data_IF_637725677085
#
_entry.id   IF_637725677085
#
_cell.length_a   1.000
_cell.length_b   1.000
_cell.length_c   1.000
_cell.angle_alpha   90.00
_cell.angle_beta   90.00
_cell.angle_gamma   90.00
#
_symmetry.space_group_name_H-M   'P 1'
#
loop_
_entity.id
_entity.type
_entity.pdbx_description
1 polymer ?
#
# COMPACT_ATOMS: atom_id res chain seq x y z
N UNK A 1 -10.46 5.26 14.49
CA UNK A 1 -10.02 4.65 13.28
C UNK A 1 -11.00 2.65 13.08
N UNK A 2 -12.10 3.22 12.25
CA UNK A 2 -12.63 1.68 11.96
C UNK A 2 -13.46 1.63 10.40
N UNK A 3 -13.02 2.82 9.38
CA UNK A 3 -13.03 2.62 8.33
C UNK A 3 -12.09 3.33 7.56
N UNK A 4 -11.63 2.36 6.43
CA UNK A 4 -10.49 2.55 5.75
C UNK A 4 -10.58 2.49 4.68
N UNK A 5 -10.35 3.72 3.96
CA UNK A 5 -10.20 3.96 2.15
C UNK A 5 -9.20 3.45 1.50
N UNK A 6 -9.24 2.50 0.41
CA UNK A 6 -8.07 1.82 -0.16
C UNK A 6 -7.80 2.38 -1.63
N UNK A 7 -7.07 3.19 -1.94
CA UNK A 7 -6.68 3.34 -3.78
C UNK A 7 -5.78 2.37 -4.58
N UNK A 8 -6.37 1.96 -5.31
CA UNK A 8 -5.84 1.19 -6.40
C UNK A 8 -6.12 -0.36 -5.35
N UNK A 9 -6.37 -1.33 -6.00
CA UNK A 9 -7.35 -2.54 -5.26
C UNK A 9 -6.60 -4.00 -6.40
N UNK A 10 -5.09 -3.38 -6.78
CA UNK A 10 -4.49 -4.58 -7.32
C UNK A 10 -3.90 -5.52 -5.84
N UNK A 11 -2.39 -6.17 -6.10
CA UNK A 11 -2.21 -7.18 -5.35
C UNK A 11 -2.62 -6.34 -3.88
N UNK A 12 -1.45 -5.73 -3.95
CA UNK A 12 -1.08 -4.76 -1.86
C UNK A 12 -2.39 -4.67 -1.56
N UNK A 13 -3.23 -3.61 -2.41
CA UNK A 13 -4.47 -3.24 -1.92
C UNK A 13 -5.61 -3.88 -1.48
N UNK A 14 -5.38 -5.23 -2.35
CA UNK A 14 -6.66 -6.42 -1.92
C UNK A 14 -6.06 -7.29 -1.17
N UNK A 15 -4.84 -7.89 -0.81
CA UNK A 15 -4.51 -8.10 0.36
C UNK A 15 -4.25 -7.62 1.05
N UNK A 16 -3.97 -6.05 1.52
CA UNK A 16 -4.59 -5.46 2.71
C UNK A 16 -5.72 -5.41 3.37
N UNK A 17 -6.78 -4.92 2.21
CA UNK A 17 -8.29 -5.03 2.42
C UNK A 17 -8.38 -6.31 3.29
N UNK A 18 -8.62 -7.09 2.53
CA UNK A 18 -8.68 -8.72 3.28
C UNK A 18 -8.50 -8.93 4.70
N UNK A 19 -6.67 -8.09 5.03
CA UNK A 19 -6.25 -8.54 6.10
C UNK A 19 -7.24 -7.48 7.17
N UNK A 20 -7.43 -6.64 7.00
CA UNK A 20 -8.04 -5.30 7.64
C UNK A 20 -9.22 -5.54 7.96
N UNK A 21 -10.39 -6.31 6.82
CA UNK A 21 -11.37 -6.94 7.18
C UNK A 21 -12.00 -7.97 7.73
N UNK A 22 -10.48 -8.96 8.18
CA UNK A 22 -11.12 -10.19 9.03
C UNK A 22 -10.02 -9.30 10.70
N UNK A 23 -9.71 -8.41 10.85
CA UNK A 23 -9.38 -7.66 11.94
C UNK A 23 -10.57 -6.57 12.56
N UNK A 24 -11.35 -6.67 12.07
CA UNK A 24 -12.65 -6.06 11.52
C UNK A 24 -13.03 -4.51 11.75
N UNK A 25 -11.85 -3.94 10.49
CA UNK A 25 -11.94 -2.41 9.63
C UNK A 25 -13.50 -3.02 8.81
N UNK A 26 -13.80 -1.72 8.52
CA UNK A 26 -14.85 -1.82 7.31
C UNK A 26 -13.55 -0.98 6.33
N UNK A 27 -13.62 -1.55 4.75
CA UNK A 27 -12.60 -0.68 3.79
C UNK A 27 -13.31 -0.73 2.94
N UNK A 28 -13.01 0.36 2.13
CA UNK A 28 -13.82 0.96 1.08
C UNK A 28 -12.91 1.23 -0.49
N UNK A 29 -12.93 0.05 -0.89
CA UNK A 29 -11.66 -0.04 -1.65
C UNK A 29 -12.18 0.74 -3.15
N UNK A 30 -11.36 1.76 -3.38
CA UNK A 30 -11.45 2.54 -5.31
C UNK A 30 -10.25 1.29 -6.07
N UNK A 31 -10.96 1.01 -7.26
CA UNK A 31 -10.70 0.70 -8.17
C UNK A 31 -10.85 1.64 -9.52
N UNK A 32 -9.88 1.75 -10.16
CA UNK A 32 -10.16 2.04 -11.69
C UNK A 32 -10.37 1.44 -12.82
N UNK A 33 -9.63 0.35 -12.95
CA UNK A 33 -9.33 -0.44 -14.22
C UNK A 33 -11.00 -1.12 -13.76
N UNK A 34 -11.53 -0.75 -14.92
CA UNK A 34 -13.05 -1.80 -15.07
C UNK A 34 -13.32 -2.98 -15.23
N UNK A 35 -12.19 -3.45 -15.82
CA UNK A 35 -11.79 -4.98 -15.87
C UNK A 35 -11.76 -5.79 -14.42
N UNK A 36 -10.78 -5.39 -13.61
CA UNK A 36 -10.29 -5.70 -12.43
C UNK A 36 -11.51 -5.29 -10.97
N UNK A 37 -12.27 -4.25 -11.13
CA UNK A 37 -13.40 -4.04 -10.70
C UNK A 37 -14.35 -5.10 -10.84
N UNK A 38 -14.87 -5.41 -11.90
CA UNK A 38 -15.97 -6.48 -12.12
C UNK A 38 -15.36 -7.31 -11.74
N UNK A 39 -13.99 -7.93 -12.15
CA UNK A 39 -13.52 -9.46 -11.38
C UNK A 39 -13.93 -9.70 -9.93
N UNK A 40 -13.61 -8.52 -8.92
CA UNK A 40 -13.44 -8.18 -7.76
C UNK A 40 -15.02 -7.82 -7.10
N UNK A 41 -15.89 -7.70 -7.94
CA UNK A 41 -16.97 -7.27 -7.52
C UNK A 41 -18.00 -8.75 -7.87
N UNK A 42 -17.55 -9.54 -8.74
CA UNK A 42 -17.37 -10.86 -9.02
C UNK A 42 -16.54 -11.99 -7.71
N UNK A 43 -16.69 -11.57 -6.81
CA UNK A 43 -15.59 -12.19 -5.52
C UNK A 43 -14.47 -12.89 -6.50
N UNK A 44 -13.72 -12.66 -7.64
CA UNK A 44 -12.37 -13.22 -8.36
C UNK A 44 -11.53 -12.22 -7.74
N UNK A 45 -10.38 -12.09 -7.51
CA UNK A 45 -9.14 -11.68 -7.51
C UNK A 45 -8.72 -11.89 -8.64
N UNK A 46 -7.88 -10.84 -9.39
CA UNK A 46 -7.21 -11.29 -10.67
C UNK A 46 -5.87 -11.21 -10.58
N UNK A 47 -5.50 -11.68 -9.72
CA UNK A 47 -3.84 -12.62 -9.37
C UNK A 47 -3.95 -13.85 -8.49
N UNK A 48 -2.96 -14.55 -8.37
CA UNK A 48 -2.93 -15.47 -7.27
C UNK A 48 -2.76 -15.11 -6.36
N UNK A 49 -3.38 -15.55 -5.56
CA UNK A 49 -2.95 -15.59 -3.70
C UNK A 49 -3.67 -16.89 -2.94
N UNK A 50 -2.96 -17.83 -2.15
CA UNK A 50 -4.08 -18.71 -1.43
C UNK A 50 -4.56 -18.84 -0.81
N UNK A 51 -5.91 -18.62 -0.85
CA UNK A 51 -7.43 -18.04 -0.30
C UNK A 51 -7.84 -16.96 -0.44
N UNK A 52 -7.33 -16.67 -1.28
CA UNK A 52 -8.24 -14.77 -1.68
C UNK A 52 -9.30 -14.61 -1.99
N UNK A 53 -9.50 -15.82 -2.91
CA UNK A 53 -10.88 -15.51 -2.90
C UNK A 53 -11.73 -15.98 -2.18
N UNK A 54 -11.92 -17.07 -1.05
CA UNK A 54 -12.56 -17.51 -0.39
C UNK A 54 -12.67 -16.37 0.66
N UNK A 55 -11.76 -15.91 1.00
CA UNK A 55 -11.56 -14.19 1.87
C UNK A 55 -12.33 -13.40 1.31
N UNK A 56 -12.34 -13.21 0.22
CA UNK A 56 -12.81 -12.04 -0.87
C UNK A 56 -14.58 -11.85 -0.92
N UNK A 57 -15.31 -13.47 -1.17
CA UNK A 57 -15.92 -13.73 -1.34
C UNK A 57 -17.22 -13.48 0.54
N UNK A 58 -16.46 -13.72 1.58
CA UNK A 58 -16.09 -13.50 2.73
C UNK A 58 -16.85 -12.73 3.28
N UNK A 59 -15.67 -11.34 2.67
CA UNK A 59 -16.02 -10.09 3.38
C UNK A 59 -16.72 -9.20 2.30
N UNK A 60 -16.76 -9.53 0.93
CA UNK A 60 -17.75 -8.38 0.25
C UNK A 60 -18.99 -8.30 0.83
N UNK A 61 -19.40 -7.09 0.04
CA UNK A 61 -20.43 -5.96 0.63
C UNK A 61 -21.11 -6.56 1.76
N UNK A 62 -20.15 -6.56 3.13
CA UNK A 62 -20.09 -6.75 4.58
C UNK A 62 -18.84 -5.61 5.02
N UNK A 63 -18.10 -6.39 5.23
CA UNK A 63 -16.36 -5.77 5.63
C UNK A 63 -15.72 -5.12 4.55
N UNK A 64 -15.79 -5.00 3.17
CA UNK A 64 -15.49 -4.57 1.88
C UNK A 64 -16.23 -4.15 1.01
N UNK A 65 -15.71 -3.07 0.60
CA UNK A 65 -16.87 -2.23 -0.23
C UNK A 65 -16.04 -1.55 -1.73
N UNK A 66 -16.48 -1.94 -2.50
CA UNK A 66 -15.86 -2.08 -3.56
C UNK A 66 -16.27 -0.98 -4.94
N UNK A 67 -15.94 0.21 -5.36
CA UNK A 67 -16.62 0.76 -6.30
C UNK A 67 -15.52 1.40 -7.33
N UNK A 68 -15.91 2.51 -8.08
CA UNK A 68 -14.49 2.93 -8.96
C UNK A 68 -14.55 4.70 -8.13
N UNK A 69 -14.75 4.85 -7.25
CA UNK A 69 -15.24 6.04 -6.69
C UNK A 69 -15.55 6.48 -5.43
N UNK A 70 -14.97 7.37 -4.49
CA UNK A 70 -15.24 7.13 -2.83
C UNK A 70 -16.73 8.22 -3.14
N UNK A 71 -16.87 8.39 -3.64
CA UNK A 71 -18.44 9.52 -3.66
C UNK A 71 -19.47 8.56 -3.21
N UNK A 72 -19.92 7.33 -3.54
CA UNK A 72 -20.49 6.14 -2.76
C UNK A 72 -20.34 5.46 -1.97
N UNK A 73 -18.88 5.80 -1.12
CA UNK A 73 -18.45 5.03 -0.03
C UNK A 73 -18.55 5.85 1.14
N UNK A 74 -18.28 7.31 0.82
CA UNK A 74 -18.72 8.03 2.47
C UNK A 74 -17.25 8.50 2.61
N UNK A 75 -17.35 8.97 3.71
CA UNK A 75 -16.17 9.27 5.02
C UNK A 75 -15.27 7.95 5.31
N UNK A 76 -14.21 8.20 5.27
CA UNK A 76 -12.86 7.47 5.90
C UNK A 76 -12.62 8.13 7.02
N UNK A 77 -11.83 7.55 7.83
CA UNK A 77 -10.45 7.69 9.18
C UNK A 77 -9.39 7.44 8.45
N UNK A 78 -9.25 6.64 7.57
CA UNK A 78 -7.37 6.84 6.65
C UNK A 78 -7.63 6.16 5.55
N UNK A 79 -6.82 7.23 4.44
CA UNK A 79 -6.80 6.46 3.10
C UNK A 79 -5.56 5.74 3.25
N UNK A 80 -5.33 4.55 2.00
CA UNK A 80 -3.71 4.11 1.93
C UNK A 80 -3.86 3.96 0.71
N UNK A 81 -3.01 4.37 0.09
CA UNK A 81 -2.25 4.61 -1.22
C UNK A 81 -1.71 3.55 -1.68
N UNK A 82 -1.95 2.29 -2.36
CA UNK A 82 -1.46 1.22 -3.19
C UNK A 82 -1.41 1.46 -4.66
N UNK A 83 -1.34 2.21 -5.39
CA UNK A 83 -1.04 2.10 -6.55
C UNK A 83 0.31 1.97 -7.31
N UNK A 84 0.14 0.93 -8.91
CA UNK A 84 1.44 0.78 -8.98
C UNK A 84 2.40 2.40 -10.08
N UNK A 85 3.36 2.15 -9.35
CA UNK A 85 4.26 3.39 -10.15
C UNK A 85 5.39 2.66 -11.00
N UNK A 86 4.99 2.41 -12.13
CA UNK A 86 5.40 1.58 -13.13
C UNK A 86 6.66 2.24 -13.19
N UNK A 87 7.85 1.99 -13.96
CA UNK A 87 9.05 2.71 -14.36
C UNK A 87 8.42 3.35 -16.19
N UNK A 88 8.76 4.71 -16.16
CA UNK A 88 8.26 5.56 -17.20
C UNK A 88 9.68 4.63 -18.53
N UNK A 89 10.75 4.91 -17.79
CA UNK A 89 12.09 4.28 -19.09
C UNK A 89 12.78 4.06 -18.02
N UNK A 90 14.03 3.47 -18.51
CA UNK A 90 15.54 2.92 -17.62
C UNK A 90 15.70 3.90 -16.92
N UNK A 91 16.00 5.35 -17.17
CA UNK A 91 16.43 6.56 -16.80
C UNK A 91 15.59 7.37 -16.56
N UNK A 92 14.53 7.42 -16.73
CA UNK A 92 13.25 8.48 -16.17
C UNK A 92 12.69 8.07 -14.98
N UNK A 93 13.17 7.19 -14.14
CA UNK A 93 12.67 6.60 -12.63
C UNK A 93 11.07 6.67 -12.86
N UNK A 94 10.61 6.15 -11.61
CA UNK A 94 9.40 5.67 -11.54
C UNK A 94 8.22 7.35 -11.75
N UNK A 95 6.79 6.28 -12.76
CA UNK A 95 5.84 7.03 -12.98
C UNK A 95 5.16 7.70 -11.51
N UNK A 96 4.77 8.86 -11.28
CA UNK A 96 4.00 9.28 -9.68
C UNK A 96 2.72 9.47 -10.43
N UNK A 97 2.36 9.18 -11.82
CA UNK A 97 1.22 9.74 -12.28
C UNK A 97 -0.44 8.93 -11.13
N UNK A 98 0.34 8.07 -11.34
CA UNK A 98 -1.22 6.85 -10.38
C UNK A 98 -1.10 7.57 -8.90
N UNK A 99 -0.21 7.61 -8.58
CA UNK A 99 -0.21 8.37 -7.11
C UNK A 99 -1.36 9.93 -7.17
N UNK A 100 -0.88 10.61 -8.39
CA UNK A 100 -1.65 12.07 -8.25
C UNK A 100 -2.83 11.47 -8.12
N UNK A 101 -3.42 10.76 -9.53
CA UNK A 101 -4.53 10.57 -9.69
C UNK A 101 -5.54 9.94 -8.22
N UNK A 102 -4.40 8.82 -7.58
CA UNK A 102 -4.80 8.47 -6.52
C UNK A 102 -5.71 9.58 -5.24
N UNK A 103 -4.74 10.70 -5.66
CA UNK A 103 -4.93 11.80 -4.42
C UNK A 103 -5.97 12.32 -5.04
N UNK A 104 -6.32 12.21 -6.46
CA UNK A 104 -7.47 13.42 -6.98
C UNK A 104 -8.52 12.61 -6.36
N UNK A 105 -8.70 10.86 -6.19
CA UNK A 105 -9.47 10.22 -5.93
C UNK A 105 -10.56 11.01 -5.00
N UNK A 106 -9.26 11.05 -3.40
CA UNK A 106 -9.85 11.13 -2.81
C UNK A 106 -10.14 12.71 -2.37
N UNK A 107 -9.65 13.68 -3.44
CA UNK A 107 -10.07 14.74 -3.26
C UNK A 107 -11.84 15.50 -2.90
N UNK A 108 -12.70 14.75 -3.26
CA UNK A 108 -14.20 15.09 -2.74
C UNK A 108 -14.49 14.65 -1.64
N UNK A 109 -13.53 13.95 -0.81
CA UNK A 109 -13.81 13.17 0.29
C UNK A 109 -12.81 13.46 1.37
N UNK A 110 -12.06 14.24 1.19
CA UNK A 110 -10.92 14.32 2.10
C UNK A 110 -10.90 15.71 2.57
N UNK A 111 -10.89 15.65 4.14
CA UNK A 111 -10.94 17.02 4.86
C UNK A 111 -9.62 17.17 5.83
N UNK A 112 -8.42 16.73 5.25
CA UNK A 112 -7.24 16.84 5.76
C UNK A 112 -6.94 16.35 7.32
N UNK A 113 -8.25 16.25 8.01
CA UNK A 113 -8.29 15.50 9.33
C UNK A 113 -7.88 13.91 9.22
N UNK A 114 -7.98 13.13 8.06
CA UNK A 114 -7.77 11.84 8.16
C UNK A 114 -6.60 11.81 7.99
N UNK A 115 -5.97 10.84 8.61
CA UNK A 115 -4.35 9.68 7.76
C UNK A 115 -4.36 9.45 6.67
N UNK A 116 -3.16 9.87 6.02
CA UNK A 116 -2.94 9.42 4.60
C UNK A 116 -1.73 8.03 4.81
N UNK A 117 -2.05 7.30 4.29
CA UNK A 117 -0.57 6.36 4.18
C UNK A 117 -0.10 5.91 2.96
N UNK A 118 0.94 6.58 2.30
CA UNK A 118 1.12 5.86 1.11
C UNK A 118 2.32 4.25 1.60
N UNK A 119 1.58 3.02 0.46
CA UNK A 119 2.03 2.43 0.42
C UNK A 119 3.02 1.67 -0.91
N UNK A 120 2.57 2.34 -1.79
CA UNK A 120 3.11 2.51 -3.29
C UNK A 120 4.88 2.43 -2.89
N UNK A 121 5.33 1.56 -3.55
CA UNK A 121 6.59 2.01 -4.06
C UNK A 121 7.46 3.34 -4.53
N UNK A 122 8.25 4.02 -3.91
CA UNK A 122 8.84 5.49 -4.73
C UNK A 122 10.06 5.35 -4.12
N UNK A 123 10.81 6.52 -5.30
CA UNK A 123 11.79 7.05 -4.98
C UNK A 123 11.84 7.65 -3.44
N UNK A 124 13.15 8.06 -2.72
CA UNK A 124 12.96 8.85 -1.63
C UNK A 124 12.47 10.63 -1.90
N UNK A 125 11.87 10.74 -1.01
CA UNK A 125 11.48 12.46 -1.02
C UNK A 125 9.84 12.15 -1.77
N UNK A 126 9.84 11.39 -2.66
CA UNK A 126 8.19 11.72 -3.32
C UNK A 126 7.00 12.37 -1.86
N UNK A 127 7.22 10.95 -1.17
CA UNK A 127 5.91 11.39 -0.12
C UNK A 127 5.83 12.71 0.84
N UNK A 128 7.07 13.38 0.96
CA UNK A 128 7.60 15.02 1.22
C UNK A 128 7.06 15.60 0.44
N UNK A 129 7.80 15.69 -1.16
CA UNK A 129 7.87 16.72 -2.03
C UNK A 129 6.70 16.67 -2.88
N UNK A 130 5.79 15.71 -2.85
CA UNK A 130 4.69 15.90 -3.99
C UNK A 130 3.30 14.90 -3.12
N UNK A 131 3.37 14.22 -2.41
CA UNK A 131 1.91 13.73 -1.86
C UNK A 131 1.48 15.01 -0.76
N UNK A 132 2.45 15.40 0.13
CA UNK A 132 2.29 16.22 0.95
C UNK A 132 1.76 17.55 0.52
N UNK A 133 2.70 18.13 -0.11
CA UNK A 133 2.10 19.54 -0.88
C UNK A 133 1.04 19.51 -1.77
N UNK A 134 0.67 17.82 -2.80
CA UNK A 134 -0.88 17.75 -3.00
C UNK A 134 -2.09 17.98 -2.29
N UNK A 135 -1.51 17.24 -0.69
CA UNK A 135 -2.68 17.16 0.01
C UNK A 135 -3.14 18.90 0.43
N UNK A 136 -1.91 19.02 0.74
CA UNK A 136 -2.21 20.39 1.58
C UNK A 136 -2.79 21.44 0.41
N UNK A 137 -2.62 21.22 -0.85
CA UNK A 137 -3.73 21.92 -1.69
C UNK A 137 -4.76 21.70 -1.70
N UNK A 138 -5.51 20.78 -1.81
CA UNK A 138 -6.30 19.67 -1.95
C UNK A 138 -7.53 20.10 -0.58
N UNK A 139 -6.85 20.24 0.55
CA UNK A 139 -7.29 20.56 1.87
C UNK A 139 -7.61 21.76 2.29
N UNK A 140 -6.75 22.63 1.90
CA UNK A 140 -6.10 24.39 2.47
C UNK A 140 -5.34 23.88 3.72
N UNK A 141 -5.03 22.68 4.40
CA UNK A 141 -4.53 22.32 5.70
C UNK A 141 -2.81 23.07 5.32
N UNK A 142 -2.31 23.14 6.75
CA UNK A 142 -0.44 23.29 6.20
C UNK A 142 -0.66 21.57 6.27
N UNK A 143 0.58 22.02 5.34
CA UNK A 143 1.49 20.92 5.60
C UNK A 143 2.15 19.96 6.92
N UNK A 144 2.60 20.73 7.63
CA UNK A 144 2.83 20.38 9.01
C UNK A 144 1.42 19.71 9.89
N UNK A 145 0.64 20.22 9.49
CA UNK A 145 -0.93 19.83 10.18
C UNK A 145 -1.36 18.51 9.81
N UNK A 146 -1.00 18.30 8.41
CA UNK A 146 -1.28 17.05 8.02
C UNK A 146 -1.03 15.68 8.58
N UNK A 147 -1.72 14.53 8.43
CA UNK A 147 -1.31 13.83 9.14
C UNK A 147 -0.71 12.54 7.61
N UNK A 148 0.16 12.15 7.59
CA UNK A 148 1.19 11.34 6.65
C UNK A 148 1.69 10.52 7.24
N UNK A 149 1.60 9.66 6.78
CA UNK A 149 2.61 8.36 7.55
C UNK A 149 3.36 7.71 5.63
N UNK A 150 4.37 6.97 5.37
CA UNK A 150 4.71 6.14 4.94
C UNK A 150 4.98 4.91 5.04
N UNK A 151 4.19 4.07 4.97
CA UNK A 151 4.05 2.58 5.56
C UNK A 151 4.56 1.13 4.49
N UNK A 152 5.80 1.05 3.83
CA UNK A 152 6.42 0.10 2.84
C UNK A 152 5.30 -1.24 2.87
N UNK A 153 5.03 -1.86 1.76
CA UNK A 153 4.69 -3.22 1.76
C UNK A 153 5.77 -4.01 1.31
N UNK A 154 5.77 -5.37 2.04
CA UNK A 154 7.16 -5.95 2.18
C UNK A 154 7.01 -7.46 1.97
N UNK A 155 5.64 -8.17 1.77
CA UNK A 155 5.29 -9.33 1.13
C UNK A 155 5.55 -9.97 0.10
N UNK A 156 5.79 -10.91 0.11
CA UNK A 156 6.21 -12.13 -0.93
C UNK A 156 4.77 -12.27 -1.66
N UNK A 157 4.70 -12.18 -3.43
CA UNK A 157 3.62 -13.13 -3.27
C UNK A 157 3.52 -14.15 -3.69
N UNK A 158 2.17 -14.74 -3.17
CA UNK A 158 1.89 -15.97 -3.18
C UNK A 158 1.82 -15.85 -1.74
N UNK A 159 2.05 -15.05 -0.55
CA UNK A 159 2.05 -15.53 0.71
C UNK A 159 2.11 -14.34 1.68
N UNK A 160 1.04 -13.47 0.39
CA UNK A 160 1.19 -11.76 1.35
C UNK A 160 -0.29 -12.03 2.58
N UNK A 161 -1.16 -13.24 2.16
CA UNK A 161 -2.31 -12.97 3.90
C UNK A 161 -1.64 -13.58 4.29
N UNK A 162 -0.40 -14.28 4.73
CA UNK A 162 0.20 -14.26 6.21
C UNK A 162 1.39 -13.75 6.78
N UNK A 163 2.48 -13.08 5.83
CA UNK A 163 2.75 -12.46 5.82
C UNK A 163 2.66 -10.95 7.08
N UNK A 164 1.53 -10.31 6.05
CA UNK A 164 0.82 -9.11 6.27
C UNK A 164 0.87 -9.12 7.94
N UNK A 165 0.24 -10.31 8.82
CA UNK A 165 -0.04 -10.70 9.99
C UNK A 165 0.84 -11.02 10.55
N UNK A 166 2.18 -11.08 10.32
CA UNK A 166 3.80 -11.58 11.07
C UNK A 166 4.76 -10.86 11.18
N UNK A 167 4.92 -10.13 9.62
CA UNK A 167 6.02 -9.20 9.01
C UNK A 167 5.96 -7.70 10.22
N UNK A 168 6.96 -7.36 10.90
CA UNK A 168 7.17 -6.41 11.60
C UNK A 168 6.60 -4.92 10.47
N UNK A 169 5.96 -3.71 10.58
CA UNK A 169 5.08 -2.94 9.44
C UNK A 169 6.28 -1.52 10.14
N UNK A 170 6.91 -1.15 9.22
CA UNK A 170 7.63 -0.47 9.12
C UNK A 170 6.64 1.01 8.95
N UNK A 171 7.00 2.38 9.53
CA UNK A 171 6.17 3.25 9.82
C UNK A 171 7.75 4.97 9.95
N UNK A 172 7.12 5.48 8.73
CA UNK A 172 7.87 7.21 8.96
C UNK A 172 6.85 7.69 8.53
N UNK A 173 6.95 9.10 9.35
CA UNK A 173 5.61 9.53 9.52
C UNK A 173 6.15 11.38 9.37
N UNK A 174 5.27 12.42 8.86
CA UNK A 174 5.91 13.44 9.22
C UNK A 174 5.69 14.14 10.35
N UNK A 175 4.79 14.07 11.25
CA UNK A 175 4.78 14.45 12.72
C UNK A 175 4.08 13.24 13.22
N UNK A 176 4.48 14.03 14.52
CA UNK A 176 4.05 12.59 15.85
C UNK A 176 3.03 12.10 15.66
N UNK A 177 1.63 13.13 15.37
CA UNK A 177 -0.04 12.53 15.25
C UNK A 177 0.22 11.42 14.26
N UNK A 178 0.62 11.21 13.30
CA UNK A 178 0.87 10.64 12.42
C UNK A 178 1.11 9.63 12.40
N UNK A 179 2.53 9.40 13.30
CA UNK A 179 3.17 8.55 13.84
C UNK A 179 1.93 7.63 14.55
N UNK A 180 1.36 8.15 15.88
CA UNK A 180 1.09 7.60 16.48
C UNK A 180 -0.37 6.75 15.97
N UNK A 181 -1.06 7.35 15.23
CA UNK A 181 -2.34 6.87 14.17
C UNK A 181 -2.26 5.95 13.51
N UNK A 182 -0.77 6.08 12.81
CA UNK A 182 -0.52 4.45 11.83
C UNK A 182 -0.08 3.49 12.68
N UNK A 183 0.83 4.03 13.85
CA UNK A 183 1.26 2.58 14.75
C UNK A 183 -0.55 2.05 15.72
N UNK A 184 -1.47 3.03 15.33
CA UNK A 184 -2.54 2.78 16.27
C UNK A 184 -2.99 1.59 15.23
N UNK A 185 -3.32 1.88 13.99
CA UNK A 185 -3.58 0.96 13.01
C UNK A 185 -2.98 -0.15 12.82
N UNK A 186 -1.48 -0.61 12.67
CA UNK A 186 -1.04 -1.59 12.49
C UNK A 186 -0.76 -2.41 13.46
N UNK A 187 -0.76 -1.71 14.68
CA UNK A 187 -0.53 -2.44 16.19
C UNK A 187 -1.84 -3.44 15.84
N UNK A 188 -3.00 -3.31 15.21
CA UNK A 188 -4.37 -4.18 15.10
C UNK A 188 -3.64 -5.30 13.94
N UNK A 189 -3.23 -4.95 12.87
CA UNK A 189 -2.57 -5.71 12.01
C UNK A 189 -1.47 -6.71 11.96
N UNK A 190 -0.02 -6.20 12.56
CA UNK A 190 0.34 -7.15 13.27
C UNK A 190 0.91 -6.75 14.10
N UNK A 191 2.07 -7.88 14.83
CA UNK A 191 2.70 -7.62 16.43
C UNK A 191 3.46 -6.89 16.63
N UNK A 192 4.57 -6.16 15.41
CA UNK A 192 5.25 -5.52 16.01
C UNK A 192 5.17 -4.28 14.83
N UNK A 193 5.36 -2.80 15.27
CA UNK A 193 5.58 -1.57 14.62
C UNK A 193 7.13 -1.23 14.87
N UNK A 194 7.62 -0.74 13.76
CA UNK A 194 8.86 -0.09 13.77
C UNK A 194 8.96 1.17 12.88
N UNK A 195 8.91 2.15 13.89
CA UNK A 195 9.08 3.76 14.05
C UNK A 195 10.07 4.07 13.41
N UNK A 196 10.18 4.67 12.47
CA UNK A 196 11.36 5.42 12.00
C UNK A 196 11.86 6.74 11.91
N UNK A 197 12.87 7.16 12.05
CA UNK A 197 12.97 8.76 12.30
C UNK A 197 12.30 9.33 11.51
N UNK A 198 12.24 9.07 10.06
CA UNK A 198 11.56 9.93 9.01
C UNK A 198 10.76 9.48 7.74
N UNK A 199 9.75 9.99 6.97
CA UNK A 199 9.46 9.30 5.92
C UNK A 199 10.60 8.59 4.75
N UNK A 200 11.14 9.78 4.83
CA UNK A 200 12.20 9.56 3.54
C UNK A 200 12.95 7.99 4.14
N UNK A 201 13.29 7.92 5.48
CA UNK A 201 13.99 6.48 5.88
C UNK A 201 13.42 5.22 5.74
N UNK A 202 11.84 5.55 5.87
CA UNK A 202 11.02 4.46 5.35
C UNK A 202 10.66 4.06 3.87
N UNK A 203 11.18 4.88 2.99
CA UNK A 203 11.08 5.27 1.58
C UNK A 203 12.40 4.38 1.14
N UNK A 204 13.22 4.59 2.24
CA UNK A 204 14.55 4.30 1.33
C UNK A 204 14.85 2.63 2.22
N UNK A 205 14.15 2.10 3.32
CA UNK A 205 14.07 0.83 3.98
C UNK A 205 13.47 0.00 2.35
N UNK A 206 12.28 0.32 2.00
CA UNK A 206 11.68 0.01 1.13
C UNK A 206 12.55 -0.35 -0.22
N UNK A 207 13.35 0.10 -0.68
CA UNK A 207 14.05 0.33 -1.41
C UNK A 207 15.39 -0.31 -1.13
N UNK A 208 16.28 -0.69 -0.25
CA UNK A 208 17.16 -1.52 -0.16
C UNK A 208 16.78 -2.95 0.38
N UNK A 209 15.56 -3.22 0.78
CA UNK A 209 14.94 -4.60 0.91
C UNK A 209 14.55 -5.16 -0.50
N UNK A 210 14.02 -4.40 -1.28
CA UNK A 210 14.15 -4.79 -2.80
C UNK A 210 15.73 -4.77 -3.82
N UNK A 211 16.53 -3.79 -3.30
CA UNK A 211 17.91 -4.27 -3.74
C UNK A 211 18.38 -5.54 -3.66
N UNK A 212 18.13 -5.73 -1.99
CA UNK A 212 19.08 -6.85 -1.27
C UNK A 212 18.42 -8.27 -2.03
N UNK A 213 17.14 -8.71 -1.77
CA UNK A 213 16.58 -9.44 -2.60
C UNK A 213 17.01 -9.74 -3.67
N UNK A 214 17.62 -8.52 -4.67
CA UNK A 214 17.22 -9.32 -6.43
C UNK A 214 19.01 -9.28 -6.29
N UNK A 215 19.82 -8.47 -5.53
CA UNK A 215 21.60 -9.60 -5.56
C UNK A 215 20.79 -10.63 -5.00
N UNK A 216 20.46 -11.42 -3.82
CA UNK A 216 20.34 -12.50 -3.56
C UNK A 216 19.78 -13.39 -4.60
N UNK A 217 18.85 -12.88 -5.54
CA UNK A 217 18.31 -14.03 -6.64
C UNK A 217 19.51 -13.89 -7.68
N UNK A 218 20.23 -13.14 -8.00
CA UNK A 218 21.34 -12.35 -9.12
C UNK A 218 22.39 -13.61 -8.29
N UNK A 219 22.94 -13.84 -7.64
CA UNK A 219 23.93 -14.94 -6.90
C UNK A 219 23.29 -16.13 -6.73
N UNK A 220 22.55 -16.49 -6.27
CA UNK A 220 21.74 -17.93 -6.59
C UNK A 220 22.07 -18.17 -7.61
N UNK A 221 21.20 -17.16 -9.49
CA UNK A 221 21.53 -17.55 -10.90
C UNK A 221 22.53 -17.68 -10.85
N UNK A 222 23.59 -16.96 -10.59
CA UNK A 222 25.42 -17.14 -10.64
C UNK A 222 25.73 -18.43 -10.00
N UNK A 223 24.84 -19.19 -9.20
CA UNK A 223 26.17 -20.01 -8.57
C UNK A 223 25.23 -21.11 -9.33
N UNK A 224 23.73 -21.14 -9.76
CA UNK A 224 23.51 -22.48 -10.76
C UNK A 224 23.94 -22.11 -11.58
N UNK A 225 24.46 -21.38 -12.12
CA UNK A 225 25.19 -21.38 -13.84
C UNK A 225 26.67 -22.06 -13.72
N UNK A 226 27.26 -21.63 -12.32
CA UNK A 226 28.54 -22.59 -12.20
C UNK A 226 28.50 -24.33 -12.15
N UNK A 227 27.30 -23.93 -11.11
CA UNK A 227 27.22 -25.51 -11.07
C UNK A 227 26.64 -26.62 -12.16
N UNK A 228 25.82 -26.06 -13.09
CA UNK A 228 25.92 -26.09 -14.50
C UNK A 228 26.98 -26.61 -15.24
N UNK A 229 27.64 -25.87 -15.66
CA UNK A 229 29.30 -25.77 -15.92
C UNK A 229 29.79 -27.17 -15.14
N UNK A 230 29.77 -27.40 -14.60
CA UNK A 230 30.10 -28.90 -13.76
C UNK A 230 29.55 -30.01 -14.13
N UNK A 231 28.22 -29.87 -14.62
CA UNK A 231 27.21 -31.11 -15.05
C UNK A 231 26.34 -31.46 -13.55
N UNK A 232 26.50 -30.31 -12.50
CA UNK A 232 25.86 -30.33 -11.30
C UNK A 232 24.48 -30.31 -11.38
N UNK A 233 23.83 -30.75 -11.20
CA UNK A 233 22.06 -30.29 -10.72
C UNK A 233 21.79 -29.70 -9.63
#
# INVERSE_FOLDING_TARGET
>A
MKKIGVVGMGYVGLTFSIVAAKKGFTVSGVEKNKNILKALESGKAHFFEQGINSALKKFLNRNILISDSFKSLGRQDVFIITVGTPLINKDAGPDIQHIVEALKSISNVFTGKELVILRSTVSVGVTREYVIPHLSKISGINKNDLKVAFCPERTVEGNALQELVHLPQIIGANNSEAMKLAERLFSKLTPTTLSVESIEAAELIKLLNNTYRDVHFSIGNYFNEIAQSFGIN
#
